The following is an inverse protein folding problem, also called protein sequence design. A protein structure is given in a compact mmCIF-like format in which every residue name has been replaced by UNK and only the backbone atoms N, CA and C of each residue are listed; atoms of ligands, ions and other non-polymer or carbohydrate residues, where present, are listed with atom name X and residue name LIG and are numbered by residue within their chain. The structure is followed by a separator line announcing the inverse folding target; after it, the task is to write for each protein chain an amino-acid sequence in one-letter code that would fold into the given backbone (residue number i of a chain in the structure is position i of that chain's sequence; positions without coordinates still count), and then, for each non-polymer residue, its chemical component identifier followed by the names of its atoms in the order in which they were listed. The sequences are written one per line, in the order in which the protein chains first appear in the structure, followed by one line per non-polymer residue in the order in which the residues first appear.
data_IF_599809246823
#
_entry.id   IF_599809246823
#
_cell.length_a   1.000
_cell.length_b   1.000
_cell.length_c   1.000
_cell.angle_alpha   90.00
_cell.angle_beta   90.00
_cell.angle_gamma   90.00
#
_symmetry.space_group_name_H-M   'P 1'
#
loop_
_entity.id
_entity.type
_entity.pdbx_description
1 polymer ?
#
# COMPACT_ATOMS: atom_id res chain seq x y z
N UNK A 1 -21.23 -3.39 13.83
CA UNK A 1 -20.96 -3.40 13.65
C UNK A 1 -20.27 -3.63 12.58
N UNK A 2 -19.90 -3.47 12.91
CA UNK A 2 -19.15 -3.39 12.34
C UNK A 2 -19.14 -3.79 11.37
N UNK A 3 -18.17 -3.17 10.71
CA UNK A 3 -17.65 -3.46 10.04
C UNK A 3 -16.57 -4.16 9.62
N UNK A 4 -16.54 -3.95 9.63
CA UNK A 4 -15.93 -4.12 9.11
C UNK A 4 -15.41 -4.61 8.00
N UNK A 5 -15.68 -3.91 7.50
CA UNK A 5 -15.17 -4.23 5.62
C UNK A 5 -13.65 -4.11 5.37
N UNK A 6 -12.60 -3.40 6.91
CA UNK A 6 -11.14 -3.08 6.97
C UNK A 6 -10.64 -4.37 6.61
N UNK A 7 -9.69 -4.64 5.58
CA UNK A 7 -8.54 -5.46 5.89
C UNK A 7 -6.98 -4.56 6.08
N UNK A 8 -6.33 -5.74 6.34
CA UNK A 8 -5.10 -5.61 6.20
C UNK A 8 -4.02 -6.00 5.56
N UNK A 9 -2.76 -5.87 5.22
CA UNK A 9 -1.85 -6.49 4.21
C UNK A 9 -0.37 -5.58 4.63
N UNK A 10 0.39 -5.95 4.91
CA UNK A 10 1.86 -5.37 4.58
C UNK A 10 2.22 -6.28 3.17
N UNK A 11 2.99 -5.29 2.62
CA UNK A 11 3.44 -5.14 1.35
C UNK A 11 5.04 -5.05 1.47
N UNK A 12 5.76 -5.63 1.01
CA UNK A 12 7.11 -5.80 0.94
C UNK A 12 7.28 -4.60 -0.28
N UNK A 13 8.13 -3.96 -0.05
CA UNK A 13 8.76 -3.07 -1.30
C UNK A 13 9.78 -2.63 -1.65
N UNK A 14 10.53 -2.72 -2.91
CA UNK A 14 12.04 -2.56 -3.31
C UNK A 14 11.81 -1.22 -3.59
N UNK A 15 12.89 -0.17 -3.08
CA UNK A 15 13.38 1.17 -3.93
C UNK A 15 12.52 1.99 -2.74
N UNK A 16 12.35 1.95 -2.04
CA UNK A 16 11.41 2.75 -1.04
C UNK A 16 12.54 3.13 0.31
N UNK A 17 13.78 3.33 -0.13
CA UNK A 17 14.57 3.73 0.88
C UNK A 17 15.29 4.91 1.29
N UNK A 18 14.10 5.52 0.74
CA UNK A 18 14.61 6.97 1.11
C UNK A 18 13.31 7.54 1.82
N UNK A 19 13.49 9.13 2.53
CA UNK A 19 11.91 9.42 3.07
C UNK A 19 11.04 9.77 1.63
N UNK A 20 12.27 10.48 0.82
CA UNK A 20 11.67 11.09 -0.14
C UNK A 20 10.53 9.29 -1.60
N UNK A 21 11.44 8.51 -1.41
CA UNK A 21 10.31 7.44 -1.82
C UNK A 21 9.25 6.95 -1.09
N UNK A 22 9.42 6.64 0.04
CA UNK A 22 8.38 6.44 1.12
C UNK A 22 7.49 6.86 1.02
N UNK A 23 7.68 8.50 0.99
CA UNK A 23 6.37 9.44 0.87
C UNK A 23 5.54 9.33 -0.52
N UNK A 24 6.45 9.02 -1.23
CA UNK A 24 5.72 8.37 -3.04
C UNK A 24 4.99 7.35 -2.78
N UNK A 25 4.95 6.07 -2.16
CA UNK A 25 4.63 5.07 -2.16
C UNK A 25 3.55 5.42 -1.62
N UNK A 26 3.37 6.02 -0.33
CA UNK A 26 2.70 6.65 0.58
C UNK A 26 0.95 6.95 -0.10
N UNK A 27 1.57 8.21 -0.73
CA UNK A 27 1.10 8.49 -1.62
C UNK A 27 0.32 8.03 -2.65
N UNK A 28 0.82 6.94 -3.51
CA UNK A 28 0.47 6.18 -4.54
C UNK A 28 -0.51 5.40 -3.90
N UNK A 29 -0.68 4.66 -2.90
CA UNK A 29 -1.14 4.01 -2.42
C UNK A 29 -2.86 4.67 -1.65
N UNK A 30 -2.23 6.10 -0.90
CA UNK A 30 -3.78 6.28 -0.59
C UNK A 30 -4.61 7.23 -1.64
N UNK A 31 -4.09 7.20 -2.56
CA UNK A 31 -4.84 7.55 -4.31
C UNK A 31 -5.69 6.46 -4.71
N UNK A 32 -5.19 5.23 -4.12
CA UNK A 32 -6.41 4.09 -5.07
C UNK A 32 -7.28 4.27 -3.81
N UNK A 33 -8.97 4.38 -4.73
CA UNK A 33 -10.43 4.63 -4.28
C UNK A 33 -10.17 2.97 -3.25
N UNK A 34 -10.23 2.94 -2.15
CA UNK A 34 -10.48 1.65 -1.35
C UNK A 34 -9.59 1.65 -0.47
N UNK A 35 -8.38 2.70 -0.57
CA UNK A 35 -7.50 2.53 0.64
C UNK A 35 -8.05 3.35 1.59
N UNK A 36 -7.31 2.80 3.06
CA UNK A 36 -8.25 3.47 4.24
C UNK A 36 -6.95 4.08 4.91
N UNK A 37 -5.91 3.69 4.43
CA UNK A 37 -4.45 4.05 5.16
C UNK A 37 -3.22 3.54 4.53
N UNK A 38 -2.22 4.36 4.41
CA UNK A 38 -1.12 3.69 4.29
C UNK A 38 0.47 4.30 4.55
N UNK A 39 0.81 3.31 5.58
CA UNK A 39 2.11 3.82 6.19
C UNK A 39 3.41 3.26 6.08
N UNK A 40 3.96 3.77 5.39
CA UNK A 40 5.73 3.05 5.13
C UNK A 40 6.29 2.87 7.42
N UNK A 41 6.14 1.38 7.49
CA UNK A 41 6.69 0.49 8.45
C UNK A 41 8.36 0.68 8.58
N UNK A 42 8.83 0.75 7.62
CA UNK A 42 10.07 0.45 7.35
C UNK A 42 10.74 0.73 5.90
N UNK A 43 11.79 1.05 5.44
CA UNK A 43 12.46 1.11 3.83
C UNK A 43 12.29 0.14 3.07
N UNK A 44 11.67 -0.75 3.74
CA UNK A 44 10.84 -2.28 3.01
C UNK A 44 9.86 -2.23 2.75
N UNK A 45 8.66 -1.97 4.08
CA UNK A 45 7.16 -2.26 3.97
C UNK A 45 6.95 -1.38 4.30
N UNK A 46 5.63 -1.34 3.44
CA UNK A 46 4.43 -0.37 3.93
C UNK A 46 3.16 -1.16 4.27
N UNK A 47 2.73 -0.87 5.16
CA UNK A 47 1.36 -1.53 6.08
C UNK A 47 -0.02 -0.83 5.23
N UNK A 48 -0.96 -1.44 4.27
CA UNK A 48 -2.08 -0.58 4.16
C UNK A 48 -3.53 -1.73 4.53
N UNK A 49 -4.38 -0.32 5.38
CA UNK A 49 -5.56 -0.75 5.82
C UNK A 49 -6.50 -0.39 4.23
N UNK A 50 -6.79 -1.25 4.34
CA UNK A 50 -8.20 -0.88 2.69
C UNK A 50 -9.86 -1.88 2.56
N UNK A 51 -10.20 -1.15 2.30
CA UNK A 51 -11.94 -1.59 1.96
C UNK A 51 -11.62 -3.02 1.11
N UNK A 52 -11.74 -4.45 1.78
CA UNK A 52 -11.64 -5.65 0.67
C UNK A 52 -12.66 -5.51 -0.71
N UNK A 53 -13.88 -4.63 -0.75
CA UNK A 53 -14.95 -4.77 -1.31
C UNK A 53 -15.07 -3.43 -2.14
N UNK A 54 -13.96 -2.74 -2.21
CA UNK A 54 -13.65 -2.04 -3.25
C UNK A 54 -12.37 -2.03 -4.13
N UNK A 55 -11.40 -2.81 -3.57
CA UNK A 55 -9.39 -3.15 -3.81
C UNK A 55 -8.89 -4.20 -3.64
N UNK A 56 -8.54 -4.82 -4.32
CA UNK A 56 -7.93 -6.11 -3.88
C UNK A 56 -6.30 -5.55 -3.68
N UNK A 57 -5.19 -6.78 -3.15
CA UNK A 57 -3.85 -6.63 -2.31
C UNK A 57 -3.48 -6.31 -4.26
N UNK A 58 -3.44 -6.70 -5.10
CA UNK A 58 -3.13 -6.97 -6.95
C UNK A 58 -3.41 -5.65 -7.08
N UNK A 59 -4.91 -5.03 -6.72
CA UNK A 59 -4.66 -3.18 -7.45
C UNK A 59 -3.49 -2.43 -6.92
N UNK A 60 -3.09 -2.68 -5.58
CA UNK A 60 -2.36 -2.12 -4.41
C UNK A 60 -0.52 -2.29 -5.32
N UNK A 61 -0.33 -3.56 -5.58
CA UNK A 61 0.65 -3.68 -5.75
C UNK A 61 1.04 -3.28 -7.56
N UNK A 62 -0.36 -3.46 -8.24
CA UNK A 62 -0.08 -2.77 -9.76
C UNK A 62 -0.07 -0.93 -9.57
N UNK A 63 -0.70 0.19 -8.84
CA UNK A 63 -0.76 0.76 -8.42
C UNK A 63 1.45 1.77 -7.88
N UNK A 64 1.73 0.63 -7.39
CA UNK A 64 3.07 0.66 -6.94
C UNK A 64 3.70 0.82 -8.25
N UNK A 65 3.65 -0.57 -9.20
CA UNK A 65 4.54 -0.77 -10.13
C UNK A 65 4.72 0.05 -11.08
N UNK A 66 3.27 0.97 -11.10
CA UNK A 66 3.18 1.94 -11.97
C UNK A 66 4.16 3.25 -11.52
N UNK A 67 4.41 3.23 -10.47
CA UNK A 67 5.72 4.43 -10.78
C UNK A 67 7.10 3.88 -10.28
N UNK A 68 7.27 2.92 -10.21
CA UNK A 68 8.51 2.09 -10.55
C UNK A 68 8.91 1.52 -9.10
N UNK A 69 8.24 1.70 -8.31
CA UNK A 69 8.02 0.21 -7.41
C UNK A 69 7.93 -1.41 -7.15
N UNK A 70 8.75 -2.13 -6.86
CA UNK A 70 8.14 -3.68 -7.35
C UNK A 70 7.73 -3.98 -6.07
N UNK A 71 6.58 -4.55 -5.51
CA UNK A 71 6.01 -5.14 -4.63
C UNK A 71 5.48 -6.30 -4.57
N UNK A 72 5.35 -6.42 -3.08
CA UNK A 72 4.67 -7.97 -3.19
C UNK A 72 4.30 -8.02 -1.70
N UNK A 73 3.63 -8.99 -1.37
CA UNK A 73 2.71 -9.53 -0.10
C UNK A 73 4.33 -10.26 1.28
N UNK A 74 4.41 -9.94 2.09
CA UNK A 74 5.12 -10.26 2.68
C UNK A 74 4.75 -11.72 3.62
#
# INVERSE_FOLDING_TARGET
MADQSGARVLLGVRGMDTATSRGRVEEALRSVRGVLRAEASSDRQVAVEYDAAEVTVMDLIRALRRIGFLAGME
#
